data_IF_851154174096
#
_entry.id   IF_851154174096
#
_cell.length_a   1.000
_cell.length_b   1.000
_cell.length_c   1.000
_cell.angle_alpha   90.00
_cell.angle_beta   90.00
_cell.angle_gamma   90.00
#
_symmetry.space_group_name_H-M   'P 1'
#
loop_
_entity.id
_entity.type
_entity.pdbx_description
1 polymer ?
#
# COMPACT_ATOMS: atom_id res chain seq x y z
N UNK A 1 12.50 66.05 -5.33
CA UNK A 1 14.45 65.61 -5.32
C UNK A 1 14.29 64.05 -5.52
N UNK A 2 13.31 63.56 -4.72
CA UNK A 2 13.97 62.16 -5.08
C UNK A 2 12.99 61.53 -6.52
N UNK A 3 11.87 62.51 -7.08
CA UNK A 3 11.85 61.99 -8.96
C UNK A 3 13.06 61.89 -9.80
N UNK A 4 13.75 63.15 -9.63
CA UNK A 4 14.75 63.70 -10.24
C UNK A 4 15.84 62.59 -10.06
N UNK A 5 16.40 62.39 -8.86
CA UNK A 5 17.30 61.44 -8.96
C UNK A 5 16.96 59.93 -9.50
N UNK A 6 15.56 59.68 -9.42
CA UNK A 6 15.16 58.18 -10.03
C UNK A 6 15.71 58.61 -11.47
N UNK A 7 15.00 59.51 -12.15
CA UNK A 7 15.17 59.64 -13.68
C UNK A 7 16.70 59.77 -14.08
N UNK A 8 17.65 60.24 -13.49
CA UNK A 8 18.91 60.64 -13.36
C UNK A 8 19.55 59.47 -13.79
N UNK A 9 19.43 58.06 -12.68
CA UNK A 9 19.82 56.88 -12.38
C UNK A 9 18.93 55.72 -13.89
N UNK A 10 17.77 56.03 -14.29
CA UNK A 10 17.41 55.68 -15.13
C UNK A 10 18.00 55.96 -16.56
N UNK A 11 18.39 57.43 -16.81
CA UNK A 11 19.29 58.00 -17.75
C UNK A 11 20.87 57.12 -17.83
N UNK A 12 21.56 56.95 -16.42
CA UNK A 12 22.86 55.99 -16.51
C UNK A 12 22.64 54.82 -17.06
N UNK A 13 21.50 54.13 -16.80
CA UNK A 13 21.10 52.80 -16.72
C UNK A 13 21.33 52.67 -18.20
N UNK A 14 20.68 53.32 -18.89
CA UNK A 14 20.18 53.31 -20.70
C UNK A 14 21.62 53.92 -21.18
N UNK A 15 22.45 54.38 -20.65
CA UNK A 15 24.01 54.82 -21.31
C UNK A 15 24.77 53.76 -21.42
N UNK A 16 24.70 52.80 -20.34
CA UNK A 16 25.57 51.67 -20.36
C UNK A 16 24.61 49.97 -19.96
N UNK A 17 24.10 49.85 -20.98
CA UNK A 17 22.59 48.75 -21.63
C UNK A 17 23.55 47.31 -20.93
N UNK A 18 24.69 46.87 -21.98
CA UNK A 18 25.39 46.29 -21.58
C UNK A 18 25.67 45.62 -20.08
N UNK A 19 26.33 46.64 -19.64
CA UNK A 19 26.76 46.45 -18.20
C UNK A 19 25.44 46.02 -17.11
N UNK A 20 24.63 46.64 -17.16
CA UNK A 20 23.41 46.81 -16.37
C UNK A 20 22.26 45.67 -17.10
N UNK A 21 22.55 45.21 -18.04
CA UNK A 21 21.89 43.53 -18.68
C UNK A 21 22.65 42.33 -17.50
N UNK A 22 24.35 42.66 -18.36
CA UNK A 22 24.72 41.10 -18.24
C UNK A 22 25.03 41.26 -15.88
N UNK A 23 24.64 42.23 -15.35
CA UNK A 23 24.20 42.33 -13.99
C UNK A 23 23.17 41.54 -13.20
N UNK A 24 22.14 42.54 -14.05
CA UNK A 24 20.57 41.77 -14.46
C UNK A 24 20.93 40.00 -14.34
N UNK A 25 21.31 40.14 -15.37
CA UNK A 25 21.41 38.63 -15.87
C UNK A 25 22.14 37.72 -14.52
N UNK A 26 23.07 37.79 -14.17
CA UNK A 26 23.55 37.14 -13.44
C UNK A 26 22.68 36.96 -11.35
N UNK A 27 22.13 38.04 -11.70
CA UNK A 27 20.94 38.05 -10.34
C UNK A 27 20.28 37.07 -10.73
N UNK A 28 19.06 37.25 -11.73
CA UNK A 28 17.93 36.59 -12.69
C UNK A 28 18.47 35.03 -12.20
N UNK A 29 19.85 34.63 -13.01
CA UNK A 29 20.26 32.83 -12.84
C UNK A 29 20.51 32.60 -11.09
N UNK A 30 21.48 33.72 -10.58
CA UNK A 30 21.52 32.88 -9.28
C UNK A 30 20.41 32.73 -8.61
N UNK A 31 19.34 34.04 -8.42
CA UNK A 31 18.05 33.97 -7.83
C UNK A 31 17.45 32.47 -8.44
N UNK A 32 17.02 32.41 -9.48
CA UNK A 32 16.19 31.75 -10.42
C UNK A 32 17.05 30.00 -9.97
N UNK A 33 18.06 29.84 -10.05
CA UNK A 33 18.78 28.58 -9.70
C UNK A 33 18.75 27.96 -8.01
N UNK A 34 19.24 29.68 -7.15
CA UNK A 34 18.47 29.05 -5.44
C UNK A 34 17.11 28.60 -5.73
N UNK A 35 16.25 29.35 -6.18
CA UNK A 35 14.67 29.02 -6.05
C UNK A 35 14.47 27.82 -6.68
N UNK A 36 14.57 27.35 -8.01
CA UNK A 36 14.40 25.92 -8.65
C UNK A 36 15.01 24.68 -7.52
N UNK A 37 16.70 24.89 -7.34
CA UNK A 37 17.19 24.45 -5.99
C UNK A 37 15.95 23.73 -4.67
N UNK A 38 15.39 24.77 -4.05
CA UNK A 38 14.20 25.07 -3.05
C UNK A 38 13.51 24.55 -3.35
N UNK A 39 12.70 24.54 -4.01
CA UNK A 39 11.46 24.24 -4.63
C UNK A 39 11.37 22.68 -4.97
N UNK A 40 12.92 22.16 -5.93
CA UNK A 40 12.90 20.77 -5.80
C UNK A 40 12.99 20.06 -4.99
N UNK A 41 14.09 20.69 -3.58
CA UNK A 41 13.98 19.54 -2.59
C UNK A 41 13.25 19.84 -1.80
N UNK A 42 12.26 20.61 -1.53
CA UNK A 42 11.01 20.29 -1.06
C UNK A 42 9.88 19.22 -1.78
N UNK A 43 9.87 19.86 -2.65
CA UNK A 43 8.61 19.09 -3.93
C UNK A 43 9.25 17.56 -3.32
N UNK A 44 10.29 17.15 -3.75
CA UNK A 44 10.87 15.61 -3.54
C UNK A 44 10.92 15.40 -2.24
N UNK A 45 10.68 15.85 -1.06
CA UNK A 45 10.66 15.56 0.49
C UNK A 45 9.56 15.09 0.81
N UNK A 46 8.76 15.95 0.42
CA UNK A 46 7.03 16.11 0.42
C UNK A 46 6.43 15.05 -0.67
N UNK A 47 6.87 14.63 -1.26
CA UNK A 47 6.65 13.60 -2.57
C UNK A 47 6.62 12.07 -1.25
N UNK A 48 8.13 12.60 -1.15
CA UNK A 48 8.66 10.86 -0.39
C UNK A 48 7.98 10.61 0.46
N UNK A 49 7.44 11.79 1.48
CA UNK A 49 6.69 11.76 3.12
C UNK A 49 5.93 11.27 2.73
N UNK A 50 5.08 11.83 1.71
CA UNK A 50 3.54 11.25 1.41
C UNK A 50 3.34 9.68 0.99
N UNK A 51 4.64 9.40 0.15
CA UNK A 51 4.19 7.76 -0.25
C UNK A 51 4.81 6.86 0.87
N UNK A 52 5.70 7.36 1.57
CA UNK A 52 5.94 6.89 3.10
C UNK A 52 5.08 6.86 3.76
N UNK A 53 4.06 7.28 4.09
CA UNK A 53 2.36 8.09 4.62
C UNK A 53 1.62 7.63 4.06
N UNK A 54 1.46 7.10 2.97
CA UNK A 54 0.46 6.38 2.34
C UNK A 54 0.80 4.69 2.84
N UNK A 55 2.04 4.10 2.96
CA UNK A 55 2.40 2.78 3.28
C UNK A 55 1.36 2.72 4.77
N UNK A 56 0.84 3.85 5.80
CA UNK A 56 0.26 3.80 7.10
C UNK A 56 1.80 4.21 8.00
N UNK A 57 1.30 5.12 8.91
CA UNK A 57 2.81 5.08 10.32
C UNK A 57 2.66 4.27 11.28
N UNK A 58 1.88 3.18 10.88
CA UNK A 58 1.96 2.88 11.82
C UNK A 58 0.99 1.03 11.39
N UNK A 59 1.91 0.58 10.40
CA UNK A 59 1.45 -0.94 9.55
C UNK A 59 2.71 -1.45 10.05
N UNK A 60 2.72 -2.64 10.87
CA UNK A 60 3.10 -3.54 11.15
C UNK A 60 2.92 -4.85 10.33
N UNK A 61 3.92 -5.54 10.03
CA UNK A 61 3.91 -6.61 9.12
C UNK A 61 4.81 -7.88 9.73
N UNK A 62 4.03 -8.76 10.53
CA UNK A 62 4.57 -10.12 10.84
C UNK A 62 4.77 -10.79 10.09
N UNK A 63 5.84 -11.52 9.70
CA UNK A 63 6.27 -12.79 8.66
C UNK A 63 6.89 -13.92 9.73
N UNK A 64 6.59 -15.35 9.09
CA UNK A 64 7.29 -16.05 9.81
C UNK A 64 9.01 -16.59 8.99
N UNK A 65 9.80 -16.63 10.03
CA UNK A 65 11.20 -16.95 9.63
C UNK A 65 11.88 -15.91 9.36
N UNK A 66 13.62 -15.95 9.76
CA UNK A 66 14.22 -15.00 9.44
C UNK A 66 14.18 -14.06 8.33
N UNK A 67 14.28 -12.98 8.01
CA UNK A 67 14.92 -11.68 7.29
C UNK A 67 14.18 -11.79 6.19
N UNK A 68 14.42 -10.45 5.45
CA UNK A 68 14.75 -10.43 4.07
C UNK A 68 15.73 -10.90 3.18
N UNK A 69 16.51 -12.03 3.52
CA UNK A 69 17.90 -12.27 3.10
C UNK A 69 17.59 -13.56 1.90
N UNK A 70 18.16 -13.42 0.94
CA UNK A 70 18.09 -14.38 -0.24
C UNK A 70 19.18 -15.74 0.39
N UNK A 71 17.96 -16.43 1.12
CA UNK A 71 18.95 -17.55 1.86
C UNK A 71 17.69 -17.91 3.15
N UNK A 72 16.86 -17.18 3.69
CA UNK A 72 16.22 -17.29 5.18
C UNK A 72 14.84 -17.64 4.69
N UNK A 73 14.32 -18.80 5.12
CA UNK A 73 12.76 -19.09 4.84
C UNK A 73 12.54 -19.95 5.09
N UNK A 74 13.29 -21.46 5.44
CA UNK A 74 12.66 -22.71 5.50
C UNK A 74 12.90 -23.04 7.28
N UNK A 75 11.75 -23.16 7.84
CA UNK A 75 11.75 -23.80 8.97
C UNK A 75 10.89 -23.02 10.30
N UNK A 76 10.73 -22.17 10.07
CA UNK A 76 9.62 -21.72 10.94
C UNK A 76 8.11 -22.02 10.89
N UNK A 77 7.50 -22.45 12.07
CA UNK A 77 6.05 -22.85 11.55
C UNK A 77 4.89 -21.34 11.39
N UNK A 78 4.67 -21.47 9.96
CA UNK A 78 3.51 -20.15 9.77
C UNK A 78 2.34 -19.83 10.62
N UNK A 79 2.12 -18.71 10.21
CA UNK A 79 0.55 -18.64 11.40
C UNK A 79 -0.66 -19.09 11.18
N UNK A 80 -1.24 -19.13 12.12
CA UNK A 80 -2.66 -19.82 12.34
C UNK A 80 -3.56 -18.41 12.21
N UNK A 81 -4.65 -18.65 12.12
CA UNK A 81 -5.74 -17.86 12.25
C UNK A 81 -6.17 -17.01 13.70
N UNK A 82 -5.29 -18.26 15.06
CA UNK A 82 -5.61 -18.36 16.11
C UNK A 82 -4.48 -17.45 16.56
N UNK A 83 -3.62 -17.03 16.18
CA UNK A 83 -2.81 -16.40 16.72
C UNK A 83 -2.65 -14.95 15.70
N UNK A 84 -2.95 -14.31 15.06
CA UNK A 84 -3.87 -13.47 15.06
C UNK A 84 -5.28 -12.80 16.07
N UNK A 85 -5.99 -13.62 16.22
CA UNK A 85 -7.21 -13.36 17.39
C UNK A 85 -6.44 -13.43 18.37
N UNK A 86 -5.76 -13.95 18.96
CA UNK A 86 -4.80 -14.02 20.63
C UNK A 86 -4.04 -12.67 20.09
N UNK A 87 -3.39 -12.22 19.51
CA UNK A 87 -3.13 -10.47 18.95
C UNK A 87 -4.05 -9.21 19.21
N UNK A 88 -5.16 -9.70 18.67
CA UNK A 88 -6.03 -8.53 18.64
C UNK A 88 -6.78 -8.68 20.10
N UNK A 89 -6.77 -10.07 21.25
CA UNK A 89 -7.33 -9.72 21.57
C UNK A 89 -6.29 -9.63 23.42
N UNK A 90 -4.93 -9.73 23.15
CA UNK A 90 -3.49 -9.93 24.27
C UNK A 90 -3.52 -8.07 23.96
N UNK A 91 -3.42 -7.74 22.84
CA UNK A 91 -2.46 -6.06 22.87
C UNK A 91 -3.49 -5.09 22.74
N UNK A 92 -3.73 -4.74 23.79
CA UNK A 92 -4.61 -3.43 23.58
C UNK A 92 -4.44 -1.90 22.83
N UNK A 93 -3.05 -1.93 22.66
CA UNK A 93 -2.44 -0.74 21.65
C UNK A 93 -2.46 -1.41 19.85
N UNK A 94 -4.32 -1.55 19.43
CA UNK A 94 -3.79 -2.09 18.37
C UNK A 94 -5.03 -1.42 17.80
N UNK A 95 -5.11 -1.12 16.86
CA UNK A 95 -6.40 -0.37 15.40
C UNK A 95 -7.08 -1.71 14.95
N UNK A 96 -6.20 -2.09 14.48
CA UNK A 96 -6.78 -3.72 13.64
C UNK A 96 -5.70 -4.76 13.13
N UNK A 97 -6.23 -5.77 12.71
CA UNK A 97 -5.25 -6.77 13.02
C UNK A 97 -5.81 -7.80 11.65
N UNK A 98 -5.26 -8.02 11.16
CA UNK A 98 -5.39 -8.76 9.36
C UNK A 98 -4.44 -10.35 9.21
N UNK A 99 -4.99 -11.27 9.34
CA UNK A 99 -4.29 -12.34 8.55
C UNK A 99 -4.28 -12.46 6.95
N UNK A 100 -3.15 -12.57 6.90
CA UNK A 100 -2.83 -12.47 4.69
C UNK A 100 -1.79 -13.56 4.27
N UNK A 101 -2.56 -14.77 3.82
CA UNK A 101 -2.49 -15.87 3.26
C UNK A 101 -2.19 -15.39 1.67
N UNK A 102 -1.10 -15.07 1.00
CA UNK A 102 -0.53 -14.80 -0.50
C UNK A 102 -0.67 -15.71 -1.21
N UNK A 103 -0.84 -15.91 -2.72
CA UNK A 103 -0.45 -16.51 -3.51
C UNK A 103 -0.41 -16.15 -5.02
N UNK A 104 0.32 -16.57 -5.49
CA UNK A 104 0.11 -16.44 -7.41
C UNK A 104 -1.24 -17.54 -7.86
N UNK A 105 -1.73 -17.26 -8.59
CA UNK A 105 -2.87 -18.16 -9.26
C UNK A 105 -3.37 -17.27 -10.58
N UNK A 106 -3.46 -17.98 -12.03
CA UNK A 106 -4.29 -17.94 -12.84
C UNK A 106 -5.37 -17.16 -12.76
N UNK A 107 -5.82 -16.11 -12.96
CA UNK A 107 -7.55 -15.62 -12.79
C UNK A 107 -7.67 -15.23 -14.45
N UNK A 108 -8.83 -16.09 -14.51
CA UNK A 108 -9.48 -15.55 -16.15
C UNK A 108 -10.77 -14.75 -15.91
N UNK A 109 -11.14 -14.40 -16.90
CA UNK A 109 -11.81 -13.64 -17.56
C UNK A 109 -12.40 -14.10 -18.71
N UNK A 110 -13.48 -14.46 -19.42
CA UNK A 110 -13.32 -14.62 -20.66
C UNK A 110 -12.62 -15.41 -21.50
N UNK A 111 -11.57 -14.61 -22.25
CA UNK A 111 -10.70 -15.26 -23.14
C UNK A 111 -9.56 -14.83 -22.68
N UNK A 112 -9.44 -13.79 -21.77
CA UNK A 112 -8.43 -13.37 -21.40
C UNK A 112 -7.87 -14.06 -19.47
N UNK A 113 -6.69 -14.18 -19.40
CA UNK A 113 -6.16 -14.92 -18.81
C UNK A 113 -4.73 -14.32 -18.00
N UNK A 114 -4.65 -14.09 -16.46
CA UNK A 114 -3.76 -13.19 -15.85
C UNK A 114 -2.81 -13.98 -14.52
N UNK A 115 -1.57 -14.17 -14.58
CA UNK A 115 -0.85 -14.63 -12.90
C UNK A 115 -0.89 -13.34 -12.65
N UNK A 116 -2.12 -13.69 -11.18
CA UNK A 116 -1.76 -12.24 -10.22
C UNK A 116 -2.07 -12.69 -8.74
N UNK A 117 -1.32 -12.10 -8.25
CA UNK A 117 -1.80 -11.80 -6.72
C UNK A 117 -3.09 -12.26 -5.90
N UNK A 118 -3.18 -13.39 -5.35
CA UNK A 118 -4.59 -13.27 -4.67
C UNK A 118 -4.20 -13.59 -3.43
N UNK A 119 -4.94 -12.83 -2.64
CA UNK A 119 -5.15 -12.48 -1.15
C UNK A 119 -6.11 -12.86 -0.44
N UNK A 120 -5.86 -13.63 0.61
CA UNK A 120 -6.99 -14.23 1.55
C UNK A 120 -7.04 -13.55 2.78
N UNK A 121 -7.84 -12.54 3.31
CA UNK A 121 -7.51 -11.52 4.13
C UNK A 121 -9.02 -11.67 5.14
N UNK A 122 -8.97 -10.97 6.27
CA UNK A 122 -10.07 -10.18 7.03
C UNK A 122 -10.63 -8.62 5.93
N UNK A 123 -11.47 -8.07 6.52
CA UNK A 123 -12.25 -6.62 6.24
C UNK A 123 -11.28 -5.53 6.60
N UNK A 124 -10.70 -6.19 7.91
CA UNK A 124 -9.75 -5.22 8.56
C UNK A 124 -8.32 -4.89 7.64
N UNK A 125 -7.85 -5.82 6.81
CA UNK A 125 -6.86 -5.48 5.72
C UNK A 125 -7.03 -4.14 5.24
N UNK A 126 -8.55 -4.18 4.31
CA UNK A 126 -8.60 -2.75 3.92
C UNK A 126 -8.51 -1.55 4.86
N UNK A 127 -9.01 -1.31 6.00
CA UNK A 127 -8.50 -0.31 7.16
C UNK A 127 -6.81 0.09 7.47
N UNK A 128 -6.56 -1.24 7.53
CA UNK A 128 -4.83 -1.47 7.80
C UNK A 128 -3.78 -0.66 6.87
N UNK A 129 -4.47 -1.42 5.71
CA UNK A 129 -4.15 -0.90 4.15
C UNK A 129 -4.32 0.52 3.67
N UNK A 130 -5.24 0.79 4.84
CA UNK A 130 -5.71 2.37 3.93
C UNK A 130 -6.57 2.62 2.48
N UNK A 131 -7.03 0.90 2.07
CA UNK A 131 -7.40 0.79 0.66
C UNK A 131 -8.72 1.82 0.73
N UNK A 132 -9.83 2.56 -0.94
CA UNK A 132 -10.51 3.30 -0.81
C UNK A 132 -11.04 2.29 -1.64
N UNK A 133 -12.22 2.37 -1.62
CA UNK A 133 -13.37 1.01 -3.05
C UNK A 133 -13.10 2.87 -3.93
N UNK A 134 -13.06 2.34 -5.20
CA UNK A 134 -13.36 3.08 -6.53
C UNK A 134 -14.65 2.60 -6.96
N UNK A 135 -15.17 1.81 -7.04
CA UNK A 135 -16.46 1.43 -7.74
C UNK A 135 -16.74 -0.45 -6.50
N UNK A 136 -18.61 -0.51 -6.64
CA UNK A 136 -18.83 -1.80 -5.69
C UNK A 136 -18.97 -1.47 -4.20
N UNK A 137 -18.92 -2.58 -3.52
CA UNK A 137 -18.52 -2.12 -1.90
C UNK A 137 -17.12 -3.32 -1.01
N UNK A 138 -16.83 -3.24 -0.36
CA UNK A 138 -15.84 -3.99 0.29
C UNK A 138 -16.64 -5.53 0.80
N UNK A 139 -15.71 -6.21 1.07
CA UNK A 139 -16.91 -7.58 1.76
C UNK A 139 -16.69 -7.53 3.11
N UNK A 140 -17.66 -7.81 3.87
CA UNK A 140 -17.64 -7.49 5.36
C UNK A 140 -17.47 -9.30 6.37
N UNK A 141 -17.65 -8.81 7.29
CA UNK A 141 -17.39 -10.18 8.57
C UNK A 141 -18.34 -11.08 8.33
N UNK A 142 -19.64 -10.71 7.64
CA UNK A 142 -20.66 -11.82 7.43
C UNK A 142 -20.06 -12.54 6.05
N UNK A 143 -19.75 -11.99 4.90
CA UNK A 143 -19.42 -12.27 3.97
C UNK A 143 -18.15 -13.50 4.08
N UNK A 144 -17.27 -13.12 5.39
CA UNK A 144 -15.83 -13.91 5.45
C UNK A 144 -16.50 -14.69 6.52
N UNK A 145 -17.50 -15.07 7.01
CA UNK A 145 -17.95 -16.07 8.30
C UNK A 145 -18.48 -17.12 7.74
N UNK A 146 -19.15 -16.76 6.36
CA UNK A 146 -20.30 -17.64 6.09
C UNK A 146 -19.18 -18.41 4.39
N UNK A 147 -18.15 -17.52 4.47
CA UNK A 147 -17.20 -18.22 3.49
C UNK A 147 -17.99 -17.92 2.04
N UNK A 148 -18.80 -16.54 1.77
CA UNK A 148 -19.00 -15.98 0.18
C UNK A 148 -17.76 -16.44 -0.69
N UNK A 149 -18.47 -16.50 -2.01
CA UNK A 149 -17.52 -16.32 -2.95
C UNK A 149 -17.61 -15.01 -3.50
N UNK A 150 -17.10 -14.08 -3.05
CA UNK A 150 -16.70 -12.61 -3.16
C UNK A 150 -15.46 -12.18 -3.43
N UNK A 151 -15.40 -11.17 -4.36
CA UNK A 151 -13.56 -10.66 -3.86
C UNK A 151 -13.64 -9.39 -4.65
N UNK A 152 -13.00 -8.18 -4.34
CA UNK A 152 -12.21 -7.30 -4.73
C UNK A 152 -11.09 -7.12 -5.35
N UNK A 153 -11.32 -6.53 -6.35
CA UNK A 153 -10.11 -6.33 -7.62
C UNK A 153 -9.16 -4.98 -7.30
N UNK A 154 -7.99 -4.86 -7.54
CA UNK A 154 -7.48 -4.12 -7.95
C UNK A 154 -7.10 -3.18 -9.29
N UNK A 155 -6.92 -2.02 -9.60
CA UNK A 155 -7.38 -1.67 -10.72
C UNK A 155 -6.64 -2.04 -11.91
N UNK A 156 -5.12 -2.53 -11.71
CA UNK A 156 -4.63 -3.08 -13.06
C UNK A 156 -5.49 -4.59 -13.44
N UNK A 157 -5.67 -5.14 -12.46
CA UNK A 157 -6.60 -6.39 -12.70
C UNK A 157 -7.88 -6.34 -13.42
N UNK A 158 -8.86 -4.99 -13.06
CA UNK A 158 -9.66 -3.86 -13.62
C UNK A 158 -9.10 -4.08 -15.23
N UNK A 159 -8.10 -3.16 -15.45
CA UNK A 159 -8.01 -2.57 -16.76
C UNK A 159 -7.60 -3.86 -17.43
N UNK A 160 -6.82 -5.15 -17.18
CA UNK A 160 -6.13 -5.63 -18.23
C UNK A 160 -7.36 -7.16 -18.15
N UNK A 161 -8.27 -7.65 -17.06
CA UNK A 161 -9.06 -8.64 -17.31
C UNK A 161 -10.95 -8.26 -18.34
N UNK A 162 -10.91 -7.21 -17.46
CA UNK A 162 -12.27 -6.59 -18.06
C UNK A 162 -12.09 -5.03 -19.08
N UNK A 163 -11.39 -4.79 -19.16
CA UNK A 163 -10.65 -3.32 -19.96
C UNK A 163 -11.93 -2.24 -19.68
N UNK A 164 -12.81 -1.69 -20.17
CA UNK A 164 -14.06 -0.53 -20.08
C UNK A 164 -15.08 -1.09 -19.49
N UNK A 165 -14.86 -2.51 -19.59
CA UNK A 165 -16.44 -3.47 -18.81
C UNK A 165 -16.39 -3.14 -17.54
N UNK A 166 -17.60 -2.84 -16.58
CA UNK A 166 -18.41 -3.37 -15.20
C UNK A 166 -17.39 -4.85 -14.79
N UNK A 167 -16.25 -4.56 -13.93
CA UNK A 167 -15.71 -5.47 -13.25
C UNK A 167 -17.57 -6.16 -12.04
N UNK A 168 -18.03 -4.77 -11.40
CA UNK A 168 -18.89 -5.38 -10.28
C UNK A 168 -20.17 -5.99 -10.47
N UNK A 169 -20.08 -7.33 -9.77
CA UNK A 169 -21.21 -8.33 -10.24
C UNK A 169 -21.02 -9.23 -11.18
N UNK A 170 -19.70 -9.29 -11.96
CA UNK A 170 -19.75 -10.31 -12.96
C UNK A 170 -18.35 -11.34 -12.02
N UNK A 171 -18.28 -12.54 -12.84
CA UNK A 171 -17.72 -13.51 -11.92
C UNK A 171 -15.95 -13.93 -12.42
N UNK A 172 -14.82 -13.80 -12.02
CA UNK A 172 -13.80 -14.25 -12.55
C UNK A 172 -13.55 -15.62 -11.82
N UNK A 173 -13.01 -16.56 -12.88
CA UNK A 173 -12.39 -18.06 -12.33
C UNK A 173 -10.88 -17.38 -12.12
N UNK A 174 -10.93 -17.92 -10.75
CA UNK A 174 -9.47 -18.18 -9.96
C UNK A 174 -9.19 -19.62 -9.66
N UNK A 175 -8.19 -19.62 -10.40
CA UNK A 175 -7.54 -21.36 -10.71
C UNK A 175 -9.11 -22.33 -10.85
N UNK A 176 -9.73 -23.25 -10.59
CA UNK A 176 -11.42 -23.95 -10.72
C UNK A 176 -12.51 -23.15 -9.76
N UNK A 177 -12.36 -22.60 -9.11
CA UNK A 177 -13.69 -21.82 -8.94
C UNK A 177 -14.17 -20.55 -9.51
N UNK A 178 -14.83 -20.40 -9.30
CA UNK A 178 -15.73 -19.14 -9.85
C UNK A 178 -16.79 -18.36 -8.79
N UNK A 179 -15.39 -16.84 -8.61
CA UNK A 179 -15.83 -15.75 -7.37
C UNK A 179 -16.56 -14.61 -8.37
N UNK A 180 -17.32 -14.25 -7.46
CA UNK A 180 -18.06 -12.72 -8.08
C UNK A 180 -17.20 -11.46 -7.31
N UNK A 181 -16.71 -10.35 -8.51
CA UNK A 181 -16.76 -9.39 -7.44
C UNK A 181 -17.41 -8.31 -7.31
N UNK A 182 -17.21 -8.00 -5.66
CA UNK A 182 -18.30 -7.09 -5.59
C UNK A 182 -17.49 -5.74 -5.40
N UNK A 183 -16.54 -5.25 -5.81
CA UNK A 183 -15.81 -3.84 -5.74
C UNK A 183 -14.69 -3.92 -6.44
N UNK A 184 -14.03 -2.22 -6.77
CA UNK A 184 -12.40 -2.53 -7.05
C UNK A 184 -12.27 -1.12 -6.15
N UNK A 185 -10.99 -1.57 -5.72
CA UNK A 185 -9.94 -0.87 -5.09
C UNK A 185 -9.38 0.47 -6.19
N UNK A 186 -9.94 1.82 -5.46
CA UNK A 186 -8.76 2.96 -5.51
C UNK A 186 -7.46 2.66 -6.15
N UNK A 187 -6.99 2.99 -7.45
CA UNK A 187 -5.63 2.98 -7.58
C UNK A 187 -4.41 3.50 -6.50
N UNK A 188 -3.98 2.96 -5.70
CA UNK A 188 -2.95 3.80 -4.93
C UNK A 188 -1.27 3.56 -6.06
N UNK A 189 -1.27 2.88 -7.42
CA UNK A 189 0.09 2.86 -7.86
C UNK A 189 1.10 2.03 -7.84
N UNK A 190 2.60 2.28 -7.78
CA UNK A 190 3.56 1.42 -8.13
C UNK A 190 4.00 2.09 -6.62
N UNK A 191 4.49 1.26 -6.20
CA UNK A 191 5.60 1.53 -4.44
C UNK A 191 7.26 2.11 -5.57
N UNK A 192 7.75 2.99 -4.47
CA UNK A 192 9.04 3.60 -5.10
C UNK A 192 9.82 2.25 -5.67
N UNK A 193 9.91 1.29 -5.10
CA UNK A 193 10.37 -0.13 -5.82
C UNK A 193 9.75 -0.30 -7.05
N UNK A 194 9.02 -0.04 -7.76
CA UNK A 194 8.52 -0.59 -8.79
C UNK A 194 7.31 -2.02 -8.74
N UNK A 195 7.23 -2.15 -7.55
CA UNK A 195 6.26 -3.18 -7.59
C UNK A 195 4.87 -2.46 -7.48
N UNK A 196 4.06 -2.96 -8.61
CA UNK A 196 2.42 -2.65 -8.44
C UNK A 196 1.16 -3.09 -7.56
N UNK A 197 1.31 -2.66 -6.84
CA UNK A 197 0.03 -2.70 -5.60
C UNK A 197 -1.19 -2.85 -6.17
N UNK A 198 -1.39 -2.66 -7.31
CA UNK A 198 -2.71 -2.64 -7.92
C UNK A 198 -3.37 -3.95 -8.84
N UNK A 199 -2.11 -4.68 -8.73
CA UNK A 199 -1.81 -6.06 -9.49
C UNK A 199 -2.51 -7.33 -8.09
N UNK A 200 -3.07 -6.55 -7.53
CA UNK A 200 -3.88 -7.86 -6.41
C UNK A 200 -5.84 -8.27 -6.52
N UNK A 201 -6.02 -9.33 -6.18
CA UNK A 201 -7.33 -10.14 -6.09
C UNK A 201 -7.20 -10.11 -4.35
N UNK A 202 -8.10 -9.31 -3.36
CA UNK A 202 -8.47 -9.84 -1.94
C UNK A 202 -9.89 -10.57 -2.11
N UNK A 203 -9.85 -11.53 -1.06
CA UNK A 203 -10.73 -12.18 -1.33
C UNK A 203 -11.06 -12.68 0.07
N UNK A 204 -12.37 -13.37 0.86
CA UNK A 204 -12.09 -13.69 2.41
C UNK A 204 -11.23 -14.56 2.55
N UNK A 205 -10.63 -14.56 3.92
CA UNK A 205 -9.56 -16.02 4.32
C UNK A 205 -10.40 -17.54 3.98
N UNK A 206 -11.48 -17.53 4.94
CA UNK A 206 -12.78 -18.76 4.48
C UNK A 206 -12.73 -18.83 3.12
N UNK A 207 -12.57 -18.58 2.61
CA UNK A 207 -12.96 -18.46 0.74
C UNK A 207 -12.01 -19.14 0.58
N UNK A 208 -10.26 -18.50 0.55
CA UNK A 208 -9.54 -18.47 0.43
C UNK A 208 -9.02 -19.64 0.38
N UNK A 209 -8.90 -20.07 1.70
CA UNK A 209 -9.11 -21.49 2.60
C UNK A 209 -9.52 -22.95 2.14
N UNK A 210 -11.04 -22.41 1.72
CA UNK A 210 -11.93 -23.23 1.00
C UNK A 210 -11.56 -23.76 -0.18
N UNK A 211 -11.62 -22.47 -1.15
CA UNK A 211 -11.91 -22.76 -2.68
C UNK A 211 -10.56 -22.48 -3.32
N UNK A 212 -9.28 -22.61 -2.68
CA UNK A 212 -8.42 -22.40 -3.46
C UNK A 212 -6.92 -23.04 -3.44
N UNK A 213 -6.81 -22.92 -2.10
CA UNK A 213 -5.07 -23.69 -1.20
C UNK A 213 -5.45 -24.45 -0.40
N UNK A 214 -7.05 -24.82 -0.03
CA UNK A 214 -7.46 -26.19 0.79
C UNK A 214 -7.64 -25.84 2.79
N UNK A 215 -7.90 -26.62 3.47
CA UNK A 215 -8.84 -26.21 4.49
C UNK A 215 -7.50 -25.83 5.83
N UNK A 216 -5.92 -26.70 5.37
CA UNK A 216 -4.72 -26.32 5.95
C UNK A 216 -4.67 -24.77 6.00
N UNK A 217 -4.29 -23.96 4.80
CA UNK A 217 -4.29 -22.62 4.68
C UNK A 217 -4.81 -22.28 6.43
N UNK A 218 -5.59 -21.90 6.32
CA UNK A 218 -5.94 -21.67 8.18
C UNK A 218 -4.76 -21.55 8.82
N UNK A 219 -3.92 -22.66 9.06
CA UNK A 219 -2.78 -22.98 9.79
C UNK A 219 -1.54 -22.71 9.56
N UNK A 220 -1.85 -22.08 8.13
CA UNK A 220 -0.21 -22.07 7.03
C UNK A 220 -0.58 -20.37 6.90
N UNK A 221 -0.44 -19.41 7.40
CA UNK A 221 -0.86 -17.90 7.07
C UNK A 221 0.40 -17.22 6.78
N UNK A 222 0.77 -16.90 6.03
CA UNK A 222 1.92 -16.20 5.42
C UNK A 222 2.65 -15.07 5.99
N UNK A 223 1.92 -14.00 6.71
CA UNK A 223 1.93 -12.70 7.16
C UNK A 223 0.93 -12.41 8.24
N UNK A 224 1.12 -11.84 8.80
CA UNK A 224 0.00 -10.97 10.12
C UNK A 224 -0.01 -9.45 9.57
N UNK A 225 -0.96 -8.85 9.07
CA UNK A 225 -0.79 -7.53 8.96
C UNK A 225 -1.34 -6.73 10.15
N UNK A 226 -0.90 -5.56 11.14
CA UNK A 226 -0.97 -5.18 12.45
C UNK A 226 -1.24 -3.35 12.01
N UNK A 227 -1.86 -2.96 12.42
CA UNK A 227 -2.14 -1.54 12.77
C UNK A 227 -2.61 -1.14 13.93
N UNK A 228 -0.79 -0.49 14.60
CA UNK A 228 -1.27 0.12 15.99
C UNK A 228 -1.88 1.30 16.03
N UNK A 229 -1.87 1.50 17.28
CA UNK A 229 -2.90 2.77 17.90
C UNK A 229 -2.46 4.22 17.19
N UNK A 230 -2.98 5.34 16.80
CA UNK A 230 -2.25 6.65 17.02
C UNK A 230 -1.32 7.26 17.73
N UNK A 231 -0.16 7.35 18.09
CA UNK A 231 0.76 7.91 18.97
C UNK A 231 1.39 6.79 19.62
N UNK A 232 1.14 5.61 19.71
CA UNK A 232 2.15 4.92 19.83
C UNK A 232 3.09 3.75 19.14
N UNK A 233 4.51 4.16 20.42
CA UNK A 233 5.41 3.74 19.82
C UNK A 233 5.44 1.97 19.38
N UNK A 234 6.02 2.43 17.60
CA UNK A 234 5.72 1.48 16.79
C UNK A 234 6.83 0.20 17.94
N UNK A 235 7.86 0.66 18.41
CA UNK A 235 8.62 -0.25 18.73
C UNK A 235 8.33 -0.83 20.26
N UNK A 236 7.49 0.04 21.20
CA UNK A 236 6.94 -1.08 22.12
C UNK A 236 6.04 -1.88 21.20
N UNK A 237 5.09 -1.96 20.54
CA UNK A 237 3.58 -2.72 19.91
C UNK A 237 4.96 -3.64 19.16
N UNK A 238 6.06 -3.79 18.99
CA UNK A 238 7.00 -4.79 18.52
C UNK A 238 7.19 -5.97 18.93
N UNK A 239 7.71 -4.95 20.47
CA UNK A 239 8.44 -6.03 21.83
C UNK A 239 7.17 -6.39 22.36
N UNK A 240 6.32 -6.39 22.29
CA UNK A 240 5.24 -7.09 22.90
C UNK A 240 4.39 -8.15 21.97
N UNK A 241 4.53 -7.83 20.90
CA UNK A 241 3.77 -8.46 19.66
C UNK A 241 5.17 -9.87 19.85
N UNK A 242 6.59 -9.55 19.66
CA UNK A 242 7.37 -10.54 19.80
C UNK A 242 7.43 -11.48 21.06
N UNK A 243 7.43 -10.79 22.33
CA UNK A 243 7.26 -11.61 23.15
C UNK A 243 6.22 -12.61 23.48
N UNK A 244 4.89 -11.92 22.77
CA UNK A 244 3.76 -12.89 23.06
C UNK A 244 3.91 -13.91 22.22
N UNK A 245 4.39 -13.69 20.79
CA UNK A 245 4.62 -15.09 19.86
C UNK A 245 5.51 -15.84 20.07
N UNK A 246 6.52 -15.51 20.73
CA UNK A 246 7.83 -16.13 21.29
C UNK A 246 7.36 -17.44 22.14
N UNK A 247 6.28 -16.84 23.39
CA UNK A 247 5.73 -17.36 24.72
C UNK A 247 5.18 -18.46 24.13
N UNK A 248 4.45 -17.72 23.18
CA UNK A 248 3.10 -18.88 22.56
C UNK A 248 3.61 -19.81 21.41
N UNK A 249 5.41 -19.56 20.87
CA UNK A 249 5.71 -20.64 20.11
C UNK A 249 6.69 -21.75 20.60
N UNK A 250 7.03 -21.03 21.93
CA UNK A 250 8.37 -21.71 22.92
C UNK A 250 8.98 -21.35 21.76
N UNK A 251 9.64 -20.28 21.44
CA UNK A 251 10.90 -19.41 20.96
C UNK A 251 11.59 -18.58 22.10
#
# INVERSE_FOLDING_TARGET
MFFSTFLIAVREIRRNLMRAFLTVLGIVIGVAAVITMVTLGRGATETIKSQVSNLGSNLLVLRPGQGFGRGGGGGAPQFSTEDAKIITEQVGSLNAVAPVDQAPFNTGYLTKARNTNISGTFPDYFTIGKWKIADGRFFDEADTREGRAVCVIGQTVKRELFGEADPVGQRIRIKNSSIMVVGVLAAKGQTGFGQDQDDTIVIPLTTFARRIKGQASLRSIDQIMISGADGSSSAAIISEITSLMRLRRNL
#
